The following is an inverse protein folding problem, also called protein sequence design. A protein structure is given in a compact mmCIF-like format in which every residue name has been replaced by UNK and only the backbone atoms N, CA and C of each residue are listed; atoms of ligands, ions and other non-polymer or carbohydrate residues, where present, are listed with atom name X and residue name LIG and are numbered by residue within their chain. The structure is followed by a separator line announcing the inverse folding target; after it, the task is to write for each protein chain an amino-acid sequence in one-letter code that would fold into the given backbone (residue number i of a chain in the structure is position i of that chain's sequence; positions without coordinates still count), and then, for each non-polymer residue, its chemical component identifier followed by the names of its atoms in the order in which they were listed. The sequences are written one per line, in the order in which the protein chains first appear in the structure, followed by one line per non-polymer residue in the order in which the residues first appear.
data_IF_365230595414
#
_entry.id   IF_365230595414
#
_cell.length_a   1.000
_cell.length_b   1.000
_cell.length_c   1.000
_cell.angle_alpha   90.00
_cell.angle_beta   90.00
_cell.angle_gamma   90.00
#
_symmetry.space_group_name_H-M   'P 1'
#
loop_
_entity.id
_entity.type
_entity.pdbx_description
1 polymer ?
#
# COMPACT_ATOMS: atom_id res chain seq x y z
N UNK A 1 48.11 5.32 -30.68
CA UNK A 1 46.94 5.26 -30.71
C UNK A 1 46.33 4.95 -29.41
N UNK A 2 45.75 6.27 -28.36
CA UNK A 2 45.19 6.04 -27.04
C UNK A 2 44.03 5.70 -27.09
N UNK A 3 43.32 5.32 -27.00
CA UNK A 3 41.70 4.87 -26.38
C UNK A 3 41.17 5.41 -25.31
N UNK A 4 40.14 6.40 -25.55
CA UNK A 4 39.57 7.15 -24.42
C UNK A 4 38.45 6.15 -24.03
N UNK A 5 38.01 5.66 -23.30
CA UNK A 5 36.80 5.16 -22.37
C UNK A 5 36.38 6.39 -22.08
N UNK A 6 34.99 5.90 -22.41
CA UNK A 6 33.81 7.10 -21.66
C UNK A 6 33.38 6.46 -20.52
N UNK A 7 33.73 6.20 -19.53
CA UNK A 7 32.71 5.92 -18.12
C UNK A 7 31.35 6.52 -17.99
N UNK A 8 30.40 6.55 -18.35
CA UNK A 8 29.06 7.10 -17.82
C UNK A 8 29.18 6.64 -16.24
N UNK A 9 29.08 7.88 -15.91
CA UNK A 9 29.27 8.22 -14.39
C UNK A 9 27.90 7.72 -14.25
N UNK A 10 27.56 6.66 -13.56
CA UNK A 10 25.91 6.13 -13.12
C UNK A 10 25.43 7.35 -12.18
N UNK A 11 24.64 8.20 -12.28
CA UNK A 11 24.38 9.13 -11.77
C UNK A 11 23.33 8.07 -10.60
N UNK A 12 23.69 7.79 -9.49
CA UNK A 12 23.11 7.64 -8.28
C UNK A 12 22.32 8.32 -7.55
N UNK A 13 21.39 8.89 -8.46
CA UNK A 13 20.43 9.62 -7.72
C UNK A 13 19.94 9.03 -6.22
N UNK A 14 19.79 9.56 -5.21
CA UNK A 14 19.81 9.09 -3.74
C UNK A 14 17.62 8.79 -4.39
N UNK A 15 17.65 7.72 -3.97
CA UNK A 15 16.44 7.09 -4.19
C UNK A 15 15.90 7.20 -2.67
N UNK A 16 15.13 8.10 -2.35
CA UNK A 16 14.66 9.38 -0.95
C UNK A 16 13.84 7.86 -0.71
N UNK A 17 13.92 7.60 0.23
CA UNK A 17 12.99 6.36 1.14
C UNK A 17 11.87 7.46 1.84
N UNK A 18 10.77 7.06 1.49
CA UNK A 18 9.70 7.78 2.53
C UNK A 18 9.66 6.34 3.32
N UNK A 19 8.98 6.59 4.62
CA UNK A 19 8.88 5.95 5.70
C UNK A 19 7.52 4.76 5.44
N UNK A 20 7.64 3.91 5.99
CA UNK A 20 6.47 2.88 5.70
C UNK A 20 5.02 3.66 6.35
N UNK A 21 3.38 3.66 6.07
CA UNK A 21 2.72 3.95 6.77
C UNK A 21 2.17 3.19 7.91
N UNK A 22 1.62 3.56 8.80
CA UNK A 22 1.86 3.32 9.84
C UNK A 22 0.35 2.29 9.98
N UNK A 23 0.52 1.46 11.14
CA UNK A 23 -0.37 -0.03 11.06
C UNK A 23 -2.02 0.39 11.49
N UNK A 24 -3.04 -0.03 11.17
CA UNK A 24 -4.28 0.43 11.46
C UNK A 24 -5.08 -0.52 12.47
N UNK A 25 -5.64 -0.10 13.60
CA UNK A 25 -5.80 -1.19 14.22
C UNK A 25 -7.73 -0.68 14.65
N UNK A 26 -8.11 0.16 14.30
CA UNK A 26 -9.37 0.47 14.62
C UNK A 26 -9.32 1.70 15.26
N UNK A 27 -8.64 2.38 15.77
CA UNK A 27 -8.41 3.28 16.76
C UNK A 27 -7.70 4.80 15.76
N UNK A 28 -8.11 5.43 16.33
CA UNK A 28 -8.18 7.02 15.82
C UNK A 28 -8.83 6.91 13.90
N UNK A 29 -8.36 7.92 13.23
CA UNK A 29 -8.77 8.34 12.34
C UNK A 29 -8.87 7.59 10.97
N UNK A 30 -9.17 6.54 10.36
CA UNK A 30 -9.13 5.41 9.40
C UNK A 30 -8.73 6.55 8.08
N UNK A 31 -9.69 8.31 8.21
CA UNK A 31 -9.84 9.02 6.86
C UNK A 31 -8.07 9.14 6.85
N UNK A 32 -7.51 9.80 7.95
CA UNK A 32 -6.48 9.80 8.31
C UNK A 32 -4.92 9.05 7.71
N UNK A 33 -5.70 7.55 8.16
CA UNK A 33 -4.46 6.48 7.84
C UNK A 33 -4.90 6.28 6.49
N UNK A 34 -6.09 5.92 5.62
CA UNK A 34 -6.60 6.23 4.31
C UNK A 34 -5.55 6.69 4.18
N UNK A 35 -5.68 8.12 4.05
CA UNK A 35 -4.61 9.03 3.45
C UNK A 35 -2.72 9.14 3.66
N UNK A 36 -2.64 8.59 4.29
CA UNK A 36 -1.05 8.12 4.21
C UNK A 36 -0.87 7.48 3.61
N UNK A 37 -1.48 5.96 4.21
CA UNK A 37 -1.47 5.18 2.67
C UNK A 37 -1.40 5.24 1.39
N UNK A 38 -2.09 5.80 0.85
CA UNK A 38 -2.42 6.45 -0.36
C UNK A 38 -0.98 7.35 -0.90
N UNK A 39 -0.69 8.33 -0.10
CA UNK A 39 0.45 9.10 -0.22
C UNK A 39 1.39 8.15 -0.66
N UNK A 40 1.62 7.20 0.52
CA UNK A 40 2.36 6.00 0.51
C UNK A 40 2.77 4.78 -0.89
N UNK A 41 1.86 4.84 -1.29
CA UNK A 41 1.10 4.05 -2.27
C UNK A 41 1.44 4.49 -3.75
N UNK A 42 0.92 5.55 -3.73
CA UNK A 42 1.33 6.68 -5.20
C UNK A 42 2.90 7.04 -5.12
N UNK A 43 3.94 7.27 -4.25
CA UNK A 43 5.39 7.22 -4.11
C UNK A 43 5.48 5.85 -4.64
N UNK A 44 5.13 4.62 -3.96
CA UNK A 44 5.53 3.57 -4.72
C UNK A 44 4.99 2.97 -5.68
N UNK A 45 4.23 3.94 -6.95
CA UNK A 45 3.83 3.57 -8.00
C UNK A 45 2.99 2.27 -7.75
N UNK A 46 1.97 2.19 -6.62
CA UNK A 46 1.10 1.51 -6.13
C UNK A 46 0.08 1.19 -6.85
N UNK A 47 -0.80 1.80 -8.13
CA UNK A 47 -1.80 2.13 -8.88
C UNK A 47 -3.45 1.52 -9.42
N UNK A 48 -2.80 -0.06 -9.03
CA UNK A 48 -3.90 -1.00 -9.13
C UNK A 48 -4.36 -1.53 -8.15
N UNK A 49 -5.90 -1.32 -8.27
CA UNK A 49 -6.34 -2.44 -6.99
C UNK A 49 -6.53 -2.81 -6.48
N UNK A 50 -6.13 -4.56 -6.87
CA UNK A 50 -5.58 -5.48 -5.81
C UNK A 50 -4.37 -5.26 -5.40
N UNK A 51 -3.42 -4.84 -6.05
CA UNK A 51 -1.98 -4.17 -5.14
C UNK A 51 -2.20 -3.45 -3.85
N UNK A 52 -3.35 -2.67 -4.06
CA UNK A 52 -3.64 -1.61 -3.37
C UNK A 52 -4.49 -2.42 -2.12
N UNK A 53 -5.64 -2.93 -2.24
CA UNK A 53 -6.26 -3.99 -1.25
C UNK A 53 -5.24 -4.92 -0.35
N UNK A 54 -4.23 -5.17 -1.11
CA UNK A 54 -3.46 -6.24 -0.41
C UNK A 54 -2.26 -5.59 0.35
N UNK A 55 -1.46 -4.49 -0.25
CA UNK A 55 -0.62 -3.42 0.93
C UNK A 55 -1.73 -2.89 1.67
N UNK A 56 -3.22 -2.40 1.50
CA UNK A 56 -4.20 -2.19 2.98
C UNK A 56 -4.10 -3.44 3.71
N UNK A 57 -4.48 -4.47 3.57
CA UNK A 57 -4.75 -5.72 4.55
C UNK A 57 -3.07 -5.98 5.25
N UNK A 58 -2.21 -5.74 4.91
CA UNK A 58 -1.11 -5.82 5.44
C UNK A 58 -0.29 -4.64 6.18
N UNK A 59 -1.04 -3.84 6.44
CA UNK A 59 -1.10 -2.62 7.60
C UNK A 59 -2.60 -2.42 8.12
N UNK A 60 -3.19 -3.74 8.11
CA UNK A 60 -4.48 -3.53 9.11
C UNK A 60 -4.08 -4.67 10.10
N UNK A 61 -4.40 -4.12 11.72
CA UNK A 61 -3.66 -5.37 12.34
C UNK A 61 -5.36 -5.42 13.27
N UNK A 62 -5.54 -6.70 13.96
CA UNK A 62 -6.06 -6.62 15.37
C UNK A 62 -7.51 -6.82 14.79
N UNK A 63 -8.56 -5.74 15.66
CA UNK A 63 -9.81 -5.64 15.46
C UNK A 63 -10.03 -5.60 13.72
N UNK A 64 -9.47 -4.44 12.66
CA UNK A 64 -9.58 -3.86 12.01
C UNK A 64 -9.34 -5.02 10.82
N UNK A 65 -7.90 -5.80 11.01
CA UNK A 65 -7.63 -6.84 10.09
C UNK A 65 -8.81 -8.01 10.38
N UNK A 66 -9.07 -8.68 11.43
CA UNK A 66 -10.14 -9.25 11.36
C UNK A 66 -11.69 -8.96 10.76
N UNK A 67 -12.47 -7.91 10.79
CA UNK A 67 -13.28 -7.20 10.25
C UNK A 67 -13.21 -7.52 8.60
N UNK A 68 -11.89 -7.37 8.24
CA UNK A 68 -11.37 -7.86 6.86
C UNK A 68 -10.74 -8.72 6.26
N UNK A 69 -11.60 -9.76 7.13
CA UNK A 69 -10.92 -11.33 6.94
C UNK A 69 -11.06 -12.08 5.87
N UNK A 70 -12.71 -11.96 5.16
CA UNK A 70 -12.89 -12.57 4.01
C UNK A 70 -11.74 -11.74 2.83
N UNK A 71 -11.10 -10.72 2.66
CA UNK A 71 -10.28 -10.26 1.96
C UNK A 71 -9.03 -10.75 1.80
N UNK A 72 -8.81 -10.89 3.40
CA UNK A 72 -7.51 -11.57 3.27
C UNK A 72 -7.64 -13.16 3.18
N UNK A 73 -8.41 -13.70 3.42
CA UNK A 73 -9.10 -15.14 3.02
C UNK A 73 -8.55 -15.28 0.94
N UNK A 74 -9.11 -14.04 0.81
CA UNK A 74 -9.22 -13.86 -0.69
C UNK A 74 -7.90 -13.83 -1.76
N UNK A 75 -7.28 -12.72 -0.27
CA UNK A 75 -5.88 -12.62 -1.06
C UNK A 75 -5.06 -13.06 -0.92
N UNK A 76 -4.69 -13.93 0.07
CA UNK A 76 -4.40 -15.31 0.39
C UNK A 76 -4.59 -16.56 -1.17
N UNK A 77 -5.68 -17.11 -1.29
CA UNK A 77 -6.25 -17.60 -2.12
C UNK A 77 -5.52 -17.20 -3.59
N UNK A 78 -4.80 -15.91 -3.88
CA UNK A 78 -4.86 -15.29 -5.28
C UNK A 78 -6.35 -15.13 -6.40
N UNK A 79 -7.44 -15.07 -5.28
CA UNK A 79 -8.38 -14.77 -5.92
C UNK A 79 -8.90 -13.22 -6.13
N UNK A 80 -9.86 -12.42 -7.31
CA UNK A 80 -10.05 -11.26 -7.33
C UNK A 80 -10.45 -10.63 -5.99
N UNK A 81 -10.14 -9.11 -6.10
CA UNK A 81 -10.40 -8.40 -4.60
C UNK A 81 -11.16 -7.34 -5.20
N UNK A 82 -11.60 -7.29 -6.60
CA UNK A 82 -12.61 -6.09 -7.01
C UNK A 82 -11.99 -4.75 -6.69
N UNK A 83 -12.39 -3.96 -6.48
CA UNK A 83 -12.42 -2.27 -6.40
C UNK A 83 -11.92 -1.65 -4.98
N UNK A 84 -10.93 -0.92 -5.19
CA UNK A 84 -10.74 -0.25 -4.42
C UNK A 84 -11.37 0.68 -3.60
N UNK A 85 -12.23 1.02 -4.30
CA UNK A 85 -13.46 1.77 -3.51
C UNK A 85 -14.36 0.88 -2.24
N UNK A 86 -15.09 -0.41 -2.95
CA UNK A 86 -15.33 -1.30 -2.43
C UNK A 86 -15.18 -1.53 -1.14
N UNK A 87 -13.92 -2.02 -1.28
CA UNK A 87 -12.82 -2.18 -0.09
C UNK A 87 -12.91 -1.21 1.18
N UNK A 88 -12.80 0.07 0.79
CA UNK A 88 -12.55 1.16 1.65
C UNK A 88 -14.34 1.55 2.12
N UNK A 89 -15.26 1.64 1.56
CA UNK A 89 -16.50 1.71 2.04
C UNK A 89 -17.08 0.24 2.57
N UNK A 90 -16.65 -0.66 2.24
CA UNK A 90 -16.68 -1.95 3.88
C UNK A 90 -15.96 -1.20 5.04
N UNK A 91 -14.70 -1.11 4.89
CA UNK A 91 -14.12 -0.78 5.86
C UNK A 91 -14.44 0.67 6.66
N UNK A 92 -15.07 1.43 6.13
CA UNK A 92 -15.70 2.91 6.68
C UNK A 92 -17.00 2.05 7.01
N UNK A 93 -18.06 1.06 7.14
CA UNK A 93 -19.22 0.29 7.94
C UNK A 93 -18.64 0.41 9.41
N UNK A 94 -17.35 0.03 9.81
CA UNK A 94 -17.24 -0.30 11.19
C UNK A 94 -15.74 0.26 11.63
N UNK A 95 -15.35 1.25 10.83
CA UNK A 95 -14.21 2.37 11.49
C UNK A 95 -14.51 3.23 10.95
N UNK A 96 -15.49 4.30 11.12
CA UNK A 96 -15.83 5.67 10.85
C UNK A 96 -14.66 6.47 11.55
#
# INVERSE_FOLDING_TARGET
MQGQTSGTVQSHKPRIKIAEPPHYSGKGSLEDWLQQLGIWMRWNEINDDEHKITTALLHLEGGAFTYMSEYATRAAARQALGTWEDFVNILKVNYR
#
